data_IF_055266311452
#
_entry.id   IF_055266311452
#
_cell.length_a   1.000
_cell.length_b   1.000
_cell.length_c   1.000
_cell.angle_alpha   90.00
_cell.angle_beta   90.00
_cell.angle_gamma   90.00
#
_symmetry.space_group_name_H-M   'P 1'
#
loop_
_entity.id
_entity.type
_entity.pdbx_description
1 polymer ?
#
# COMPACT_ATOMS: atom_id res chain seq x y z
N UNK A 1 -55.46 -4.26 1.58
CA UNK A 1 -55.15 -4.36 3.34
C UNK A 1 -53.99 -5.43 3.60
N UNK A 2 -52.80 -5.21 2.80
CA UNK A 2 -51.71 -6.56 2.47
C UNK A 2 -51.31 -6.59 4.31
N UNK A 3 -51.33 -7.23 4.93
CA UNK A 3 -51.00 -7.85 6.40
C UNK A 3 -49.39 -8.45 6.11
N UNK A 4 -48.24 -7.95 6.54
CA UNK A 4 -47.07 -8.56 6.49
C UNK A 4 -46.90 -9.98 7.64
N UNK A 5 -46.07 -10.99 7.41
CA UNK A 5 -46.43 -11.86 8.63
C UNK A 5 -45.55 -11.38 9.55
N UNK A 6 -45.53 -11.79 10.74
CA UNK A 6 -44.91 -11.21 11.79
C UNK A 6 -43.59 -11.68 11.62
N UNK A 7 -42.57 -11.02 11.50
CA UNK A 7 -41.28 -11.74 11.29
C UNK A 7 -40.82 -11.93 12.92
N UNK A 8 -41.35 -13.15 13.44
CA UNK A 8 -41.07 -13.92 14.65
C UNK A 8 -40.24 -14.76 14.74
N UNK A 9 -38.72 -14.84 13.53
CA UNK A 9 -37.86 -14.98 13.94
C UNK A 9 -36.63 -13.99 13.20
N UNK A 10 -36.24 -13.44 13.74
CA UNK A 10 -35.30 -12.69 14.47
C UNK A 10 -34.62 -13.54 14.64
N UNK A 11 -33.72 -14.63 14.89
CA UNK A 11 -32.78 -15.04 15.45
C UNK A 11 -31.96 -14.48 16.22
N UNK A 12 -32.31 -13.72 17.40
CA UNK A 12 -31.58 -12.69 18.27
C UNK A 12 -30.68 -14.13 18.65
N UNK A 13 -29.07 -14.54 18.26
CA UNK A 13 -28.35 -14.77 18.66
C UNK A 13 -27.72 -13.41 20.22
N UNK A 14 -28.35 -13.53 21.10
CA UNK A 14 -28.16 -12.78 22.59
C UNK A 14 -27.27 -13.44 22.95
N UNK A 15 -25.91 -12.87 23.00
CA UNK A 15 -24.35 -13.64 23.82
C UNK A 15 -25.41 -13.29 24.80
N UNK A 16 -25.29 -15.09 25.13
CA UNK A 16 -25.38 -14.87 27.04
C UNK A 16 -24.61 -14.04 27.85
N UNK A 17 -25.39 -13.27 28.36
CA UNK A 17 -24.79 -12.17 28.89
C UNK A 17 -24.37 -12.52 30.40
N UNK A 18 -24.59 -14.07 30.79
CA UNK A 18 -23.71 -14.61 31.99
C UNK A 18 -22.75 -14.32 32.10
N UNK A 19 -21.93 -13.38 33.00
CA UNK A 19 -20.63 -13.00 33.13
C UNK A 19 -19.85 -13.96 33.57
N UNK A 20 -19.24 -14.95 32.99
CA UNK A 20 -18.16 -15.38 33.03
C UNK A 20 -17.28 -14.78 32.18
N UNK A 21 -16.44 -14.76 33.42
CA UNK A 21 -15.10 -13.66 32.91
C UNK A 21 -14.31 -14.43 31.67
N UNK A 22 -13.85 -14.46 30.50
CA UNK A 22 -13.95 -14.85 29.27
C UNK A 22 -12.20 -15.40 29.81
N UNK A 23 -11.71 -15.53 31.01
CA UNK A 23 -10.38 -15.58 31.21
C UNK A 23 -9.07 -14.71 30.49
N UNK A 24 -8.39 -15.44 29.90
CA UNK A 24 -7.40 -14.47 29.33
C UNK A 24 -7.43 -14.59 28.02
N UNK A 25 -7.82 -13.88 26.83
CA UNK A 25 -8.09 -13.58 25.82
C UNK A 25 -6.88 -13.95 24.87
N UNK A 26 -6.83 -14.71 23.84
CA UNK A 26 -5.70 -14.55 23.33
C UNK A 26 -5.70 -12.98 23.00
N UNK A 27 -3.76 -12.68 22.38
CA UNK A 27 -3.31 -11.57 21.54
C UNK A 27 -2.87 -12.08 20.79
N UNK A 28 -2.83 -10.95 19.44
CA UNK A 28 -2.11 -11.35 18.47
C UNK A 28 -0.81 -10.93 18.64
N UNK A 29 0.31 -12.43 17.77
CA UNK A 29 1.68 -12.30 17.72
C UNK A 29 2.06 -11.20 17.02
N UNK A 30 3.01 -10.29 17.71
CA UNK A 30 3.65 -9.28 16.45
C UNK A 30 5.14 -9.52 16.54
N UNK A 31 5.75 -10.56 17.10
CA UNK A 31 6.98 -11.05 16.84
C UNK A 31 7.91 -11.05 15.62
N UNK A 32 6.82 -11.43 14.63
CA UNK A 32 6.72 -11.63 13.43
C UNK A 32 7.06 -10.34 12.84
N UNK A 33 6.82 -9.02 13.46
CA UNK A 33 6.86 -7.65 13.00
C UNK A 33 8.31 -7.02 13.87
N UNK A 34 8.46 -7.13 14.50
CA UNK A 34 8.97 -6.52 16.00
C UNK A 34 8.88 -7.35 17.31
N UNK A 35 9.68 -7.48 17.53
CA UNK A 35 9.52 -8.06 19.65
C UNK A 35 9.03 -7.14 20.13
N UNK A 36 8.92 -5.67 20.04
CA UNK A 36 8.22 -4.69 20.99
C UNK A 36 9.13 -3.55 20.32
N UNK A 37 7.92 -2.76 20.64
CA UNK A 37 8.03 -0.92 20.72
C UNK A 37 9.60 -0.27 20.74
N UNK A 38 10.21 -0.99 21.66
CA UNK A 38 11.97 -0.67 22.15
C UNK A 38 13.04 -1.76 20.93
N UNK A 39 12.40 -2.43 20.63
CA UNK A 39 13.04 -3.35 20.15
C UNK A 39 14.09 -2.53 18.71
N UNK A 40 15.39 -2.88 18.86
CA UNK A 40 16.54 -2.36 17.95
C UNK A 40 16.16 -2.42 16.67
N UNK A 41 15.72 -2.95 16.30
CA UNK A 41 15.16 -2.75 14.69
C UNK A 41 14.08 -1.76 14.76
N UNK A 42 13.26 -1.74 15.38
CA UNK A 42 11.90 -0.85 15.35
C UNK A 42 12.95 1.10 14.86
N UNK A 43 13.83 1.24 15.75
CA UNK A 43 15.03 2.29 16.05
C UNK A 43 15.21 2.35 14.52
N UNK A 44 16.14 1.60 14.19
CA UNK A 44 16.49 1.27 13.03
C UNK A 44 16.12 1.54 11.63
N UNK A 45 14.73 0.88 11.51
CA UNK A 45 13.74 0.65 10.28
C UNK A 45 13.37 2.30 10.16
N UNK A 46 13.42 2.99 11.40
CA UNK A 46 12.81 4.60 11.24
C UNK A 46 13.87 5.65 10.94
N UNK A 47 15.01 5.19 11.73
CA UNK A 47 16.35 5.75 10.96
C UNK A 47 16.23 5.91 9.73
N UNK A 48 16.48 4.75 9.18
CA UNK A 48 16.46 4.02 7.51
C UNK A 48 15.14 4.59 6.93
N UNK A 49 14.11 4.84 7.19
CA UNK A 49 12.86 5.38 6.52
C UNK A 49 13.25 6.73 6.60
N UNK A 50 13.80 7.76 7.45
CA UNK A 50 14.13 9.06 7.29
C UNK A 50 14.86 9.35 5.71
N UNK A 51 16.67 8.65 6.08
CA UNK A 51 17.35 9.21 5.49
C UNK A 51 16.88 8.28 3.63
N UNK A 52 16.42 6.93 3.43
CA UNK A 52 15.94 6.88 2.47
C UNK A 52 14.76 7.67 1.32
N UNK A 53 13.86 8.41 2.31
CA UNK A 53 13.21 8.98 1.46
C UNK A 53 13.59 10.33 1.13
N UNK A 54 14.90 10.86 1.72
CA UNK A 54 15.20 12.01 1.76
C UNK A 54 16.53 11.61 0.52
N UNK A 55 17.13 10.40 0.36
CA UNK A 55 18.19 9.99 -0.79
C UNK A 55 17.30 10.16 -1.86
N UNK A 56 15.89 9.22 -1.88
CA UNK A 56 15.07 9.31 -3.21
C UNK A 56 14.96 10.44 -3.30
N UNK A 57 14.34 11.65 -2.62
CA UNK A 57 13.82 12.81 -3.06
C UNK A 57 15.39 13.63 -4.36
N UNK A 58 16.26 13.66 -3.62
CA UNK A 58 17.52 14.21 -3.91
C UNK A 58 17.82 13.23 -5.58
N UNK A 59 17.82 12.17 -5.14
CA UNK A 59 18.17 10.94 -6.44
C UNK A 59 17.24 11.59 -7.79
N UNK A 60 15.80 11.20 -7.71
CA UNK A 60 14.88 11.31 -8.54
C UNK A 60 13.70 12.23 -9.27
N UNK A 61 13.79 13.25 -7.61
CA UNK A 61 12.98 14.50 -7.84
C UNK A 61 13.56 15.20 -9.50
N UNK A 62 12.44 15.66 -10.00
CA UNK A 62 12.64 16.71 -11.69
C UNK A 62 13.17 15.76 -12.49
N UNK A 63 13.58 14.32 -12.14
CA UNK A 63 14.33 13.20 -12.84
C UNK A 63 13.95 12.31 -13.58
N UNK A 64 12.49 11.92 -13.74
CA UNK A 64 11.91 10.45 -13.98
C UNK A 64 11.82 10.61 -15.30
N UNK A 65 10.90 11.46 -15.67
CA UNK A 65 10.81 11.60 -17.38
C UNK A 65 12.48 11.79 -18.10
N UNK A 66 13.47 11.53 -17.87
CA UNK A 66 14.78 11.29 -17.77
C UNK A 66 15.52 9.86 -17.81
N UNK A 67 14.85 9.13 -16.99
CA UNK A 67 15.43 7.70 -16.69
C UNK A 67 15.15 7.00 -17.42
N UNK A 68 16.09 5.63 -18.47
CA UNK A 68 15.73 4.94 -18.88
C UNK A 68 14.99 3.48 -18.11
N UNK A 69 14.79 2.39 -18.61
CA UNK A 69 13.88 1.54 -18.53
C UNK A 69 14.67 0.70 -17.12
N UNK A 70 15.72 1.04 -17.01
CA UNK A 70 16.93 0.17 -16.01
C UNK A 70 16.60 0.85 -14.58
N UNK A 71 16.91 2.51 -14.90
CA UNK A 71 16.87 3.35 -13.84
C UNK A 71 15.07 3.01 -13.41
N UNK A 72 14.69 3.43 -13.78
CA UNK A 72 12.91 3.49 -13.80
C UNK A 72 12.55 2.30 -12.92
N UNK A 73 12.69 1.10 -13.18
CA UNK A 73 12.70 0.15 -12.50
C UNK A 73 13.80 -0.08 -10.68
N UNK A 74 14.52 0.60 -10.79
CA UNK A 74 15.30 0.90 -9.78
C UNK A 74 15.42 1.66 -8.57
N UNK A 75 14.54 3.15 -9.70
CA UNK A 75 13.24 3.76 -8.81
C UNK A 75 12.40 3.21 -8.24
N UNK A 76 11.71 2.55 -8.83
CA UNK A 76 10.60 1.57 -8.24
C UNK A 76 10.75 0.64 -7.03
N UNK A 77 11.81 0.15 -7.25
CA UNK A 77 12.21 -1.18 -6.18
C UNK A 77 12.23 0.05 -4.87
N UNK A 78 13.72 0.94 -5.66
CA UNK A 78 13.56 1.97 -3.95
C UNK A 78 12.46 2.37 -3.49
N UNK A 79 11.27 2.79 -4.16
CA UNK A 79 10.11 3.24 -3.54
C UNK A 79 9.31 1.87 -2.83
N UNK A 80 9.49 1.13 -3.40
CA UNK A 80 8.55 -0.42 -2.96
C UNK A 80 9.28 -0.36 -1.37
N UNK A 81 10.53 -0.55 -1.46
CA UNK A 81 11.37 -0.23 -0.30
C UNK A 81 10.98 0.17 0.82
N UNK A 82 10.78 1.34 0.34
CA UNK A 82 10.47 2.36 1.75
C UNK A 82 8.75 2.35 1.82
N UNK A 83 8.11 1.97 1.12
CA UNK A 83 6.55 1.60 1.06
C UNK A 83 6.10 0.18 2.02
N UNK A 84 7.74 -0.64 1.99
CA UNK A 84 7.02 -1.83 2.82
C UNK A 84 8.22 -1.89 4.55
N UNK A 85 8.75 -0.72 4.34
CA UNK A 85 9.38 -0.92 5.48
C UNK A 85 8.26 0.07 6.45
N UNK A 86 7.75 1.36 6.04
CA UNK A 86 6.73 2.24 6.42
C UNK A 86 5.69 1.29 6.95
N UNK A 87 4.61 0.70 5.49
CA UNK A 87 4.00 -0.18 6.30
C UNK A 87 4.27 -1.10 7.32
N UNK A 88 5.57 -1.62 7.35
CA UNK A 88 5.42 -2.71 8.41
C UNK A 88 5.89 -1.49 10.14
N UNK A 89 6.14 -0.46 10.00
CA UNK A 89 6.35 -0.16 11.44
C UNK A 89 4.40 0.19 11.62
N UNK A 90 3.91 0.96 10.52
CA UNK A 90 2.88 1.83 10.85
C UNK A 90 1.84 0.35 11.28
N UNK A 91 1.74 -0.68 10.66
CA UNK A 91 1.44 -1.94 10.80
C UNK A 91 1.25 -2.59 12.32
N UNK A 92 2.47 -2.78 12.79
CA UNK A 92 3.33 -2.89 13.84
C UNK A 92 2.65 -1.62 15.42
N UNK A 93 2.55 -0.23 14.70
CA UNK A 93 2.03 0.28 15.53
C UNK A 93 0.49 0.31 15.28
N UNK A 94 -0.36 -0.33 14.62
CA UNK A 94 -1.55 0.00 14.53
C UNK A 94 -1.99 -1.27 15.13
N UNK A 95 -1.65 -2.43 15.10
CA UNK A 95 -2.06 -3.42 15.70
C UNK A 95 -1.64 -3.97 17.14
N UNK A 96 -0.81 -3.40 17.35
CA UNK A 96 -0.08 -2.84 18.84
C UNK A 96 -1.24 -2.04 19.46
N UNK A 97 -1.80 -1.14 19.04
CA UNK A 97 -2.74 0.09 19.50
C UNK A 97 -4.04 -0.54 19.89
N UNK A 98 -4.76 -1.45 18.80
CA UNK A 98 -5.47 -2.50 18.36
C UNK A 98 -5.96 -3.55 19.80
N UNK A 99 -4.62 -4.04 20.15
CA UNK A 99 -4.82 -5.01 21.32
C UNK A 99 -5.38 -4.42 22.49
N UNK A 100 -5.30 -3.03 22.64
CA UNK A 100 -5.92 -2.04 23.97
C UNK A 100 -5.81 -0.80 24.18
N UNK A 101 -6.69 -0.12 23.70
CA UNK A 101 -6.81 1.03 22.59
C UNK A 101 -7.16 2.22 24.14
N UNK A 102 -7.01 1.81 25.10
CA UNK A 102 -6.87 2.19 26.34
C UNK A 102 -5.75 2.61 27.32
N UNK A 103 -4.93 1.95 26.90
CA UNK A 103 -4.01 2.36 26.97
C UNK A 103 -2.56 3.32 26.58
N UNK A 104 -1.93 3.92 27.61
CA UNK A 104 -2.00 5.86 26.75
C UNK A 104 -0.17 5.62 26.32
N UNK A 105 0.30 4.10 26.39
CA UNK A 105 1.56 3.98 25.94
C UNK A 105 1.43 3.47 24.44
N UNK A 106 0.63 2.77 24.73
CA UNK A 106 0.51 2.27 23.01
C UNK A 106 0.00 3.10 22.17
N UNK A 107 -1.05 4.18 22.40
CA UNK A 107 -1.74 5.02 21.88
C UNK A 107 -0.30 6.05 21.26
N UNK A 108 0.62 6.43 22.38
CA UNK A 108 1.25 7.43 21.97
C UNK A 108 2.71 6.77 21.49
N UNK A 109 2.92 5.55 21.11
CA UNK A 109 3.67 5.18 20.50
C UNK A 109 2.98 4.84 18.91
N UNK A 110 1.79 4.85 18.78
CA UNK A 110 0.89 5.09 17.30
C UNK A 110 1.06 6.34 17.21
N UNK A 111 0.48 7.49 17.50
CA UNK A 111 1.17 8.74 17.57
C UNK A 111 2.71 9.24 17.01
N UNK A 112 3.55 8.68 17.75
CA UNK A 112 4.57 9.08 17.43
C UNK A 112 5.11 8.49 15.95
N UNK A 113 4.86 6.92 16.03
CA UNK A 113 5.16 6.37 14.80
C UNK A 113 4.29 6.93 13.60
N UNK A 114 3.02 7.63 13.27
CA UNK A 114 2.67 7.95 12.51
C UNK A 114 2.92 9.55 12.01
N UNK A 115 3.68 10.12 13.17
CA UNK A 115 4.17 11.52 13.11
C UNK A 115 5.41 11.44 12.21
N UNK A 116 6.06 10.69 12.96
CA UNK A 116 7.80 10.27 11.90
C UNK A 116 7.48 10.01 10.12
N UNK A 117 6.97 8.77 10.58
CA UNK A 117 6.17 8.49 9.07
C UNK A 117 5.70 9.76 7.98
N UNK A 118 5.26 10.10 8.92
CA UNK A 118 4.11 11.48 7.54
C UNK A 118 5.25 12.41 7.30
N UNK A 119 6.36 13.00 8.33
CA UNK A 119 7.29 13.35 8.02
C UNK A 119 8.15 13.20 7.23
N UNK A 120 8.43 12.11 7.15
CA UNK A 120 9.33 10.96 6.71
C UNK A 120 9.38 11.23 5.07
N UNK A 121 8.16 10.82 4.77
CA UNK A 121 7.36 10.73 3.39
C UNK A 121 6.45 12.25 2.94
N UNK A 122 7.03 12.97 3.34
CA UNK A 122 6.32 13.89 2.74
C UNK A 122 6.90 14.36 1.40
N UNK A 123 8.76 14.56 1.31
CA UNK A 123 9.12 14.37 0.36
C UNK A 123 9.53 13.75 -0.89
N UNK A 124 7.92 12.61 -0.69
CA UNK A 124 7.71 11.44 -1.78
C UNK A 124 6.45 11.69 -2.72
N UNK A 125 5.65 13.08 -2.14
CA UNK A 125 4.59 13.99 -3.14
C UNK A 125 5.19 13.99 -4.42
N UNK A 126 6.23 13.93 -4.89
CA UNK A 126 6.67 14.49 -6.34
C UNK A 126 6.61 12.91 -7.21
N UNK A 127 6.38 11.65 -6.40
CA UNK A 127 7.09 10.70 -7.04
C UNK A 127 5.72 10.13 -8.27
N UNK A 128 4.26 10.19 -7.60
CA UNK A 128 3.15 10.09 -8.16
C UNK A 128 2.87 11.09 -9.29
N UNK A 129 3.12 12.35 -8.85
CA UNK A 129 3.20 13.87 -9.75
C UNK A 129 3.39 13.73 -11.20
N UNK A 130 5.08 12.80 -10.60
CA UNK A 130 5.93 13.13 -12.06
C UNK A 130 5.54 11.78 -12.46
N UNK A 131 5.50 11.06 -11.90
CA UNK A 131 5.42 10.02 -12.66
C UNK A 131 3.55 10.02 -14.09
N UNK A 132 2.58 10.34 -13.69
CA UNK A 132 1.71 10.92 -13.97
C UNK A 132 1.92 11.66 -14.96
N UNK A 133 3.26 12.69 -15.45
CA UNK A 133 3.73 13.47 -16.63
C UNK A 133 4.29 13.08 -17.63
N UNK A 134 4.66 11.61 -17.41
CA UNK A 134 5.34 10.63 -18.57
C UNK A 134 4.53 10.44 -19.52
N UNK A 135 5.27 10.91 -20.44
CA UNK A 135 3.75 10.58 -21.95
C UNK A 135 3.56 9.53 -21.77
N UNK A 136 2.08 8.41 -22.28
CA UNK A 136 1.86 7.30 -22.35
C UNK A 136 2.66 6.61 -23.14
N UNK A 137 3.17 7.09 -24.24
CA UNK A 137 3.78 6.42 -25.68
C UNK A 137 5.26 6.07 -24.80
N UNK A 138 5.76 6.74 -24.18
CA UNK A 138 7.36 6.48 -23.72
C UNK A 138 7.07 5.42 -22.24
N UNK A 139 6.31 5.66 -21.66
CA UNK A 139 6.21 4.81 -20.28
C UNK A 139 5.92 3.62 -20.98
N UNK A 140 4.50 3.54 -22.34
CA UNK A 140 4.72 2.04 -22.92
C UNK A 140 6.35 1.17 -23.79
N UNK A 141 6.89 2.51 -24.46
CA UNK A 141 8.63 2.10 -24.79
C UNK A 141 9.34 1.55 -23.50
N UNK A 142 9.15 2.03 -21.89
CA UNK A 142 10.06 1.95 -21.12
C UNK A 142 9.58 0.51 -20.56
N UNK A 143 8.45 -0.05 -20.06
CA UNK A 143 7.70 -0.88 -20.24
C UNK A 143 8.24 -2.24 -20.92
N UNK A 144 8.72 -1.94 -22.18
CA UNK A 144 8.66 -2.95 -23.13
C UNK A 144 10.08 -3.31 -23.26
N UNK A 145 10.53 -2.46 -22.90
CA UNK A 145 12.63 -2.11 -22.93
C UNK A 145 12.67 -3.43 -22.07
N UNK A 146 11.80 -3.32 -20.55
CA UNK A 146 12.41 -4.47 -19.44
C UNK A 146 11.35 -4.93 -18.45
N UNK A 147 11.59 -6.54 -19.07
CA UNK A 147 10.56 -7.47 -18.28
C UNK A 147 10.32 -7.13 -16.20
N UNK A 148 10.97 -6.89 -16.15
CA UNK A 148 11.30 -6.37 -14.83
C UNK A 148 10.06 -5.56 -14.41
N UNK A 149 10.61 -4.02 -15.14
CA UNK A 149 9.87 -3.30 -15.01
C UNK A 149 8.59 -3.39 -16.11
N UNK A 150 8.00 -4.19 -16.84
CA UNK A 150 6.55 -4.72 -16.65
C UNK A 150 5.98 -5.08 -16.13
N UNK A 151 6.52 -6.13 -15.03
CA UNK A 151 6.16 -7.04 -14.07
C UNK A 151 5.26 -5.84 -13.24
N UNK A 152 5.85 -4.41 -13.01
CA UNK A 152 5.06 -3.36 -12.07
C UNK A 152 3.94 -3.41 -12.93
N UNK A 153 3.93 -2.66 -13.87
CA UNK A 153 2.48 -2.54 -14.98
C UNK A 153 1.29 -2.53 -14.11
N UNK A 154 0.59 -3.13 -13.65
CA UNK A 154 -0.87 -3.61 -13.10
C UNK A 154 -0.35 -2.02 -12.11
N UNK A 155 0.67 -1.74 -11.12
CA UNK A 155 0.30 -1.16 -9.96
C UNK A 155 0.82 0.48 -10.39
N UNK A 156 1.64 0.81 -11.89
CA UNK A 156 1.88 2.05 -12.58
C UNK A 156 0.59 2.06 -13.24
N UNK A 157 -0.01 1.42 -13.88
CA UNK A 157 -1.38 2.10 -14.06
C UNK A 157 -2.39 2.52 -13.54
N UNK A 158 -2.37 1.74 -12.60
CA UNK A 158 -2.97 1.72 -11.51
C UNK A 158 -2.84 3.60 -10.68
N UNK A 159 -1.82 4.10 -10.79
CA UNK A 159 -0.88 5.30 -9.90
C UNK A 159 -1.25 6.11 -11.16
N UNK A 160 -1.35 5.98 -12.17
CA UNK A 160 -1.64 7.07 -13.66
C UNK A 160 -3.29 7.40 -13.03
N UNK A 161 -3.90 5.81 -13.23
CA UNK A 161 -5.25 6.14 -13.53
C UNK A 161 -6.07 6.88 -12.04
N UNK A 162 -5.53 7.07 -11.00
CA UNK A 162 -5.53 7.61 -9.59
C UNK A 162 -4.80 9.12 -9.53
N UNK A 163 -4.40 9.56 -10.56
CA UNK A 163 -4.03 11.03 -11.01
C UNK A 163 -4.96 11.78 -11.62
N UNK A 164 -5.63 13.17 -10.66
CA UNK A 164 -6.84 13.55 -10.42
C UNK A 164 -6.53 14.27 -11.52
N UNK A 165 -7.00 14.55 -12.84
CA UNK A 165 -7.38 15.89 -13.97
C UNK A 165 -7.92 17.17 -13.74
N UNK A 166 -6.85 17.86 -13.29
CA UNK A 166 -7.75 19.73 -13.40
C UNK A 166 -7.83 19.79 -14.89
N UNK A 167 -9.07 19.78 -15.44
CA UNK A 167 -9.67 20.59 -16.48
C UNK A 167 -10.47 21.18 -15.97
N UNK A 168 -10.34 22.56 -16.62
CA UNK A 168 -10.91 23.81 -16.34
C UNK A 168 -11.17 24.18 -14.98
N UNK A 169 -10.66 23.82 -14.18
CA UNK A 169 -10.24 24.08 -12.79
C UNK A 169 -11.58 23.26 -11.49
N UNK A 170 -12.41 22.07 -12.47
CA UNK A 170 -12.80 20.95 -11.84
C UNK A 170 -12.15 19.86 -11.55
N UNK A 171 -11.73 19.23 -10.24
CA UNK A 171 -11.14 18.00 -10.35
C UNK A 171 -11.75 16.78 -10.16
N UNK A 172 -11.62 16.28 -11.69
CA UNK A 172 -12.84 14.88 -12.05
C UNK A 172 -11.64 14.06 -11.78
N UNK A 173 -12.38 12.45 -11.46
CA UNK A 173 -11.79 11.43 -11.65
C UNK A 173 -11.44 10.84 -13.13
N UNK A 174 -10.41 10.47 -13.59
CA UNK A 174 -10.86 9.80 -15.01
C UNK A 174 -10.72 8.18 -14.39
N UNK A 175 -11.43 7.66 -14.35
CA UNK A 175 -11.19 6.24 -14.51
C UNK A 175 -10.90 5.85 -16.00
N UNK A 176 -10.24 4.92 -15.10
CA UNK A 176 -8.75 4.32 -15.81
C UNK A 176 -9.35 3.13 -17.07
N UNK A 177 -8.75 2.97 -18.05
CA UNK A 177 -9.34 2.05 -19.56
C UNK A 177 -9.81 1.27 -18.60
N UNK A 178 -11.38 0.84 -19.17
CA UNK A 178 -12.20 -0.31 -18.38
C UNK A 178 -11.32 -1.54 -18.52
N UNK A 179 -11.11 -2.18 -17.96
CA UNK A 179 -10.12 -3.48 -17.45
C UNK A 179 -10.57 -4.29 -18.47
N UNK A 180 -10.28 -4.47 -20.09
CA UNK A 180 -9.95 -5.45 -20.67
C UNK A 180 -9.36 -6.46 -19.57
N UNK A 181 -10.16 -7.03 -18.99
CA UNK A 181 -9.72 -8.03 -17.96
C UNK A 181 -9.54 -9.56 -18.24
N UNK A 182 -10.31 -9.68 -19.55
CA UNK A 182 -10.07 -10.86 -20.46
C UNK A 182 -8.87 -10.88 -21.77
N UNK A 183 -8.42 -9.50 -22.26
CA UNK A 183 -7.26 -9.15 -22.32
C UNK A 183 -6.10 -9.81 -22.08
N UNK A 184 -5.66 -8.58 -20.97
CA UNK A 184 -4.73 -9.23 -19.76
C UNK A 184 -4.31 -10.59 -19.56
N UNK A 185 -5.68 -11.16 -19.05
CA UNK A 185 -5.71 -12.88 -18.65
C UNK A 185 -5.30 -13.49 -19.80
N UNK A 186 -5.79 -12.87 -21.12
CA UNK A 186 -5.47 -13.81 -22.30
C UNK A 186 -3.48 -13.80 -23.08
N UNK A 187 -3.14 -12.41 -22.28
CA UNK A 187 -2.09 -12.22 -22.86
C UNK A 187 -0.77 -12.76 -21.65
N UNK A 188 -1.43 -12.79 -20.37
CA UNK A 188 -1.05 -13.67 -19.34
C UNK A 188 -0.95 -15.28 -19.71
N UNK A 189 -1.68 -15.97 -20.19
CA UNK A 189 -2.03 -17.57 -20.33
C UNK A 189 -1.03 -17.69 -21.87
N UNK A 190 -0.90 -16.57 -22.16
CA UNK A 190 -0.07 -17.08 -24.15
C UNK A 190 1.70 -17.41 -23.82
N UNK A 191 1.70 -16.47 -22.50
CA UNK A 191 3.38 -15.78 -22.28
C UNK A 191 3.80 -17.55 -20.88
N UNK A 192 3.27 -18.17 -20.69
CA UNK A 192 2.91 -19.02 -19.81
C UNK A 192 3.12 -20.90 -21.17
N UNK A 193 3.93 -20.95 -21.43
CA UNK A 193 3.57 -22.16 -22.46
C UNK A 193 4.18 -23.32 -21.38
N UNK A 194 3.01 -23.95 -20.55
CA UNK A 194 2.54 -24.97 -20.21
C UNK A 194 4.34 -25.70 -20.62
N UNK A 195 5.33 -26.21 -19.85
CA UNK A 195 5.55 -27.69 -19.63
C UNK A 195 5.24 -28.95 -18.62
N UNK A 196 3.49 -29.66 -19.27
CA UNK A 196 3.25 -30.44 -18.02
C UNK A 196 4.43 -31.68 -18.44
N UNK A 197 5.06 -32.10 -18.04
CA UNK A 197 6.24 -33.52 -18.09
C UNK A 197 5.39 -34.11 -17.18
N UNK A 198 4.12 -35.16 -17.79
CA UNK A 198 3.55 -36.40 -17.26
C UNK A 198 4.51 -37.25 -16.11
#
# INVERSE_FOLDING_TARGET
MFRLPALTDLRLRDADVSGRSLGNLPEWDLTDLYAGPKAPEVARDFDWLEAACADFAAAYEGKLAALDAQGLLKCIKEYEAIDITAGRLMSFAGLRYYQMTTDSERAKFMADAQDRVTMATTPLVFFSLEMNRIEDARMEALLAADAGLDRYRPVIERMLAEGLVVEDGERSYRPGPERDVAGAIRRSLASERFRVVA
#
